data_IF_216273503960
#
_entry.id   IF_216273503960
#
_cell.length_a   1.000
_cell.length_b   1.000
_cell.length_c   1.000
_cell.angle_alpha   90.00
_cell.angle_beta   90.00
_cell.angle_gamma   90.00
#
_symmetry.space_group_name_H-M   'P 1'
#
loop_
_entity.id
_entity.type
_entity.pdbx_description
1 polymer ?
#
# COMPACT_ATOMS: atom_id res chain seq x y z
N UNK A 1 -48.68 -8.35 -50.04
CA UNK A 1 -49.09 -7.12 -49.17
C UNK A 1 -47.66 -6.11 -49.17
N UNK A 2 -47.64 -5.02 -50.33
CA UNK A 2 -46.47 -4.20 -50.42
C UNK A 2 -45.39 -4.48 -50.92
N UNK A 3 -44.96 -4.20 -52.20
CA UNK A 3 -43.67 -3.31 -52.66
C UNK A 3 -43.05 -2.19 -52.60
N UNK A 4 -42.55 -1.68 -52.19
CA UNK A 4 -42.11 -0.21 -52.30
C UNK A 4 -40.48 -0.05 -51.65
N UNK A 5 -39.93 -0.15 -52.96
CA UNK A 5 -38.44 0.71 -52.86
C UNK A 5 -38.24 2.36 -52.36
N UNK A 6 -37.35 2.54 -51.67
CA UNK A 6 -37.46 4.03 -51.39
C UNK A 6 -35.74 3.99 -50.63
N UNK A 7 -34.51 4.64 -51.32
CA UNK A 7 -34.12 5.99 -51.72
C UNK A 7 -33.19 6.54 -50.41
N UNK A 8 -32.30 6.24 -50.85
CA UNK A 8 -31.32 7.23 -49.98
C UNK A 8 -31.40 8.92 -50.69
N UNK A 9 -31.59 9.85 -49.71
CA UNK A 9 -30.76 11.36 -49.94
C UNK A 9 -30.84 12.01 -48.63
N UNK A 10 -29.63 12.45 -48.23
CA UNK A 10 -29.19 13.38 -47.62
C UNK A 10 -30.06 14.16 -46.64
N UNK A 11 -29.02 14.74 -45.55
CA UNK A 11 -29.25 15.05 -44.32
C UNK A 11 -28.09 16.30 -43.35
N UNK A 12 -27.38 16.96 -44.38
CA UNK A 12 -26.71 18.29 -43.33
C UNK A 12 -25.88 18.07 -42.51
N UNK A 13 -24.53 18.64 -42.85
CA UNK A 13 -23.62 19.28 -41.90
C UNK A 13 -24.20 19.58 -40.23
N UNK A 14 -22.95 18.98 -39.64
CA UNK A 14 -22.55 19.37 -38.11
C UNK A 14 -21.11 19.56 -37.59
N UNK A 15 -20.87 20.74 -38.88
CA UNK A 15 -19.74 21.75 -38.17
C UNK A 15 -19.56 22.14 -36.96
N UNK A 16 -18.75 22.07 -36.13
CA UNK A 16 -18.17 22.50 -34.81
C UNK A 16 -17.39 22.09 -34.05
N UNK A 17 -16.15 21.71 -34.37
CA UNK A 17 -14.98 22.75 -33.48
C UNK A 17 -14.67 22.32 -32.24
N UNK A 18 -13.22 21.40 -32.02
CA UNK A 18 -12.24 21.37 -30.67
C UNK A 18 -11.27 21.18 -31.46
N UNK A 19 -10.79 22.74 -31.16
CA UNK A 19 -9.40 23.16 -31.28
C UNK A 19 -8.46 21.54 -31.02
N UNK A 20 -7.16 21.65 -31.59
CA UNK A 20 -5.73 21.34 -31.30
C UNK A 20 -5.57 21.83 -30.07
N UNK A 21 -4.89 21.40 -29.53
CA UNK A 21 -3.75 21.89 -28.74
C UNK A 21 -2.28 20.52 -28.25
N UNK A 22 -1.35 20.83 -29.51
CA UNK A 22 0.18 19.96 -29.15
C UNK A 22 0.37 20.52 -28.22
N UNK A 23 0.97 20.45 -27.50
CA UNK A 23 1.66 21.09 -26.53
C UNK A 23 3.22 20.68 -27.09
N UNK A 24 3.61 21.53 -27.56
CA UNK A 24 5.13 21.53 -27.89
C UNK A 24 5.77 22.60 -26.84
N UNK A 25 6.34 21.74 -26.35
CA UNK A 25 7.10 22.58 -25.08
C UNK A 25 8.75 22.96 -25.56
N UNK A 26 8.99 24.08 -25.59
CA UNK A 26 9.79 25.12 -26.19
C UNK A 26 10.58 25.28 -25.04
N UNK A 27 11.93 24.68 -25.20
CA UNK A 27 12.91 24.66 -24.30
C UNK A 27 13.73 25.96 -24.88
N UNK A 28 13.81 27.15 -23.83
CA UNK A 28 14.84 27.79 -24.28
C UNK A 28 14.73 29.22 -22.58
N UNK A 29 16.01 29.09 -22.27
CA UNK A 29 16.12 29.36 -20.99
C UNK A 29 15.35 30.64 -20.16
N UNK A 30 15.20 30.01 -19.04
CA UNK A 30 14.38 31.24 -17.73
C UNK A 30 14.80 30.36 -16.42
N UNK A 31 15.28 30.85 -15.95
CA UNK A 31 15.60 30.36 -14.04
C UNK A 31 14.40 30.37 -13.23
N UNK A 32 13.85 28.95 -12.75
CA UNK A 32 13.80 28.97 -10.77
C UNK A 32 13.23 27.40 -11.34
N UNK A 33 13.40 26.51 -10.02
CA UNK A 33 13.27 25.73 -9.39
C UNK A 33 12.90 24.31 -9.63
N UNK A 34 14.39 23.79 -10.68
CA UNK A 34 14.12 22.55 -10.95
C UNK A 34 14.94 21.89 -9.59
N UNK A 35 14.49 21.26 -8.62
CA UNK A 35 15.04 20.64 -7.51
C UNK A 35 15.83 19.24 -8.33
N UNK A 36 17.00 19.68 -9.23
CA UNK A 36 18.14 18.32 -9.48
C UNK A 36 18.65 18.49 -8.64
N UNK A 37 18.52 17.06 -7.48
CA UNK A 37 19.49 17.45 -6.57
C UNK A 37 20.78 16.57 -7.13
N UNK A 38 21.68 17.17 -8.43
CA UNK A 38 22.77 17.31 -8.49
C UNK A 38 23.62 16.77 -7.22
N UNK A 39 23.82 15.37 -7.52
CA UNK A 39 25.18 14.47 -6.42
C UNK A 39 26.39 14.57 -7.28
N UNK A 40 26.61 15.91 -6.19
CA UNK A 40 28.31 16.56 -6.43
C UNK A 40 29.38 15.31 -5.20
N UNK A 41 29.32 14.26 -5.76
CA UNK A 41 30.45 13.17 -5.71
C UNK A 41 31.79 14.06 -5.66
N UNK A 42 32.42 14.50 -4.27
CA UNK A 42 33.80 15.27 -4.51
C UNK A 42 34.29 14.26 -3.73
N UNK A 43 34.96 13.49 -4.66
CA UNK A 43 36.13 12.55 -4.81
C UNK A 43 37.66 13.16 -4.51
N UNK A 44 38.19 13.34 -3.30
CA UNK A 44 39.62 13.11 -3.02
C UNK A 44 40.41 11.89 -2.85
N UNK A 45 40.98 11.16 -3.37
CA UNK A 45 41.79 9.96 -3.56
C UNK A 45 41.36 9.52 -2.34
N UNK A 46 40.87 8.10 -2.55
CA UNK A 46 40.40 7.19 -2.06
C UNK A 46 39.55 6.95 -0.70
N UNK A 47 38.71 7.86 -0.32
CA UNK A 47 37.30 7.97 0.97
C UNK A 47 36.22 8.50 0.34
N UNK A 48 35.02 7.79 0.61
CA UNK A 48 34.31 8.51 0.59
C UNK A 48 33.70 8.92 1.63
N UNK A 49 33.24 9.86 2.09
CA UNK A 49 32.65 10.93 3.08
C UNK A 49 30.81 10.31 2.76
N UNK A 50 30.41 9.17 3.73
CA UNK A 50 29.17 9.28 3.70
C UNK A 50 28.78 10.88 4.38
N UNK A 51 28.46 11.92 3.98
CA UNK A 51 27.56 12.97 4.58
C UNK A 51 26.14 12.49 5.08
N UNK A 52 25.80 12.00 6.18
CA UNK A 52 24.36 12.04 6.24
C UNK A 52 22.95 13.50 5.90
N UNK A 53 22.89 13.07 4.97
CA UNK A 53 21.31 14.07 4.24
C UNK A 53 20.79 14.46 4.82
N UNK A 54 20.94 15.01 6.36
CA UNK A 54 19.00 15.10 7.05
C UNK A 54 18.52 14.20 7.57
N UNK A 55 19.39 13.23 7.70
CA UNK A 55 18.40 11.96 8.09
C UNK A 55 18.29 12.03 9.73
N UNK A 56 18.70 12.66 10.21
CA UNK A 56 18.20 12.67 12.00
C UNK A 56 16.74 13.20 11.82
N UNK A 57 16.40 13.87 11.06
CA UNK A 57 14.94 14.41 11.23
C UNK A 57 14.61 13.30 10.55
N UNK A 58 14.47 12.47 9.45
CA UNK A 58 13.58 11.27 9.52
C UNK A 58 13.43 10.07 10.05
N UNK A 59 14.94 9.68 11.05
CA UNK A 59 14.79 8.93 11.71
C UNK A 59 14.23 9.31 13.28
N UNK A 60 13.95 10.89 13.63
CA UNK A 60 13.04 11.36 14.70
C UNK A 60 11.65 11.26 14.34
N UNK A 61 11.39 11.12 13.38
CA UNK A 61 10.03 10.96 12.70
C UNK A 61 9.21 9.85 13.21
N UNK A 62 10.23 8.59 13.92
CA UNK A 62 9.59 7.13 13.98
C UNK A 62 9.03 6.75 15.57
N UNK A 63 9.12 8.23 16.19
CA UNK A 63 8.37 8.36 18.07
C UNK A 63 7.28 8.54 17.91
N UNK A 64 6.84 7.31 18.56
CA UNK A 64 5.61 6.95 18.16
C UNK A 64 5.14 6.12 17.26
N UNK A 65 5.15 5.72 16.50
CA UNK A 65 5.04 4.98 15.52
C UNK A 65 4.75 3.62 15.80
N UNK A 66 3.74 2.54 15.80
CA UNK A 66 3.96 1.28 15.72
C UNK A 66 5.27 0.49 15.11
N UNK A 67 5.82 -0.13 15.85
CA UNK A 67 7.15 -1.13 14.94
C UNK A 67 6.25 -1.81 14.17
N UNK A 68 6.33 -1.26 12.66
CA UNK A 68 6.04 -2.48 11.54
C UNK A 68 7.35 -3.58 11.77
N UNK A 69 6.98 -5.05 11.70
CA UNK A 69 7.54 -6.07 11.22
C UNK A 69 6.81 -7.14 10.93
N UNK A 70 7.34 -7.47 9.45
CA UNK A 70 6.85 -8.90 9.06
C UNK A 70 7.92 -9.94 9.12
N UNK A 71 7.39 -11.05 9.00
CA UNK A 71 8.61 -12.35 9.45
C UNK A 71 7.72 -13.37 9.02
N UNK A 72 8.54 -14.42 7.68
CA UNK A 72 8.08 -15.46 7.52
C UNK A 72 9.07 -17.05 7.78
N UNK A 73 9.08 -17.58 8.89
CA UNK A 73 10.33 -18.01 8.77
C UNK A 73 9.96 -19.49 8.17
N UNK A 74 11.27 -20.49 8.10
CA UNK A 74 11.19 -21.11 7.05
C UNK A 74 10.49 -22.24 7.25
N UNK A 75 9.93 -22.72 8.50
CA UNK A 75 9.05 -23.23 8.79
C UNK A 75 7.28 -23.18 8.23
N UNK A 76 7.14 -22.15 7.60
CA UNK A 76 6.13 -21.57 7.35
C UNK A 76 5.21 -20.16 8.77
N UNK A 77 6.15 -20.26 9.08
CA UNK A 77 5.25 -19.26 10.78
C UNK A 77 5.65 -17.81 10.59
N UNK A 78 4.44 -17.45 10.62
CA UNK A 78 4.49 -15.83 9.87
C UNK A 78 4.22 -14.86 11.51
N UNK A 79 4.71 -13.79 11.82
CA UNK A 79 4.72 -12.89 12.50
C UNK A 79 4.50 -11.96 11.31
N UNK A 80 3.25 -10.66 11.93
CA UNK A 80 2.75 -9.70 11.38
C UNK A 80 2.51 -8.65 12.52
N UNK A 81 3.63 -7.62 12.76
CA UNK A 81 3.43 -6.81 13.54
C UNK A 81 3.57 -5.27 13.42
N UNK A 82 1.94 -4.46 13.60
CA UNK A 82 1.67 -3.02 13.19
C UNK A 82 0.70 -3.62 12.10
N UNK A 83 0.01 -4.23 11.68
CA UNK A 83 -0.85 -4.60 10.52
C UNK A 83 -1.75 -3.72 10.95
N UNK A 84 -2.42 -3.08 10.02
CA UNK A 84 -3.61 -1.96 10.30
C UNK A 84 -5.05 -2.91 9.96
N UNK A 85 -6.32 -3.17 10.76
CA UNK A 85 -7.02 -3.88 9.99
C UNK A 85 -8.32 -3.09 9.33
N UNK A 86 -7.95 -3.23 8.15
CA UNK A 86 -8.57 -2.75 6.60
C UNK A 86 -10.52 -2.84 6.72
N UNK A 87 -10.83 -4.51 6.44
CA UNK A 87 -11.68 -4.96 6.86
C UNK A 87 -11.84 -6.48 7.80
N UNK A 88 -13.14 -6.48 7.96
CA UNK A 88 -13.66 -7.76 8.93
C UNK A 88 -14.73 -8.83 8.42
N UNK A 89 -14.82 -9.61 7.86
CA UNK A 89 -15.97 -10.76 7.15
C UNK A 89 -15.63 -11.85 7.80
N UNK A 90 -16.58 -12.00 8.96
CA UNK A 90 -17.30 -13.33 9.85
C UNK A 90 -15.76 -13.41 10.76
N UNK A 91 -14.64 -14.72 10.35
CA UNK A 91 -13.38 -14.85 10.99
C UNK A 91 -12.26 -14.66 9.74
N UNK A 92 -12.51 -13.42 9.36
CA UNK A 92 -11.49 -13.57 8.45
C UNK A 92 -11.27 -11.98 8.23
N UNK A 93 -10.36 -11.57 9.02
CA UNK A 93 -9.70 -10.14 8.54
C UNK A 93 -8.80 -9.82 7.97
N UNK A 94 -9.20 -8.78 6.87
CA UNK A 94 -8.05 -8.48 5.94
C UNK A 94 -7.22 -7.28 6.83
N UNK A 95 -5.85 -7.22 6.44
CA UNK A 95 -4.96 -6.32 7.51
C UNK A 95 -3.94 -5.73 6.20
N UNK A 96 -3.96 -4.43 6.21
CA UNK A 96 -2.31 -3.67 4.91
C UNK A 96 -1.48 -3.81 5.68
N UNK A 97 -0.19 -3.73 5.74
CA UNK A 97 0.83 -3.25 6.15
C UNK A 97 1.71 -2.56 5.32
N UNK A 98 1.72 -1.23 5.63
CA UNK A 98 2.71 0.09 4.97
C UNK A 98 3.75 -0.03 5.04
N UNK A 99 4.85 0.09 4.11
CA UNK A 99 6.37 0.34 3.99
C UNK A 99 6.68 1.07 2.94
N UNK A 100 6.67 2.88 3.53
CA UNK A 100 7.30 3.88 2.64
C UNK A 100 6.00 3.66 1.82
N UNK A 101 6.15 3.94 0.40
CA UNK A 101 4.83 3.50 -0.28
C UNK A 101 4.17 2.29 -0.94
N UNK A 102 4.70 0.77 -0.71
CA UNK A 102 4.13 -0.20 -0.88
C UNK A 102 2.93 -0.07 0.35
N UNK A 103 1.97 -1.11 -0.12
CA UNK A 103 1.18 -1.99 1.24
C UNK A 103 1.70 -3.49 0.31
N UNK A 104 1.19 -3.91 1.24
CA UNK A 104 1.62 -5.48 1.88
C UNK A 104 -0.16 -6.32 2.18
N UNK A 105 -0.83 -6.43 2.05
CA UNK A 105 -2.35 -7.03 2.14
C UNK A 105 -2.59 -8.52 2.17
N UNK A 106 -3.03 -8.81 3.91
CA UNK A 106 -2.93 -10.36 4.64
C UNK A 106 -4.15 -10.62 4.44
N UNK A 107 -5.14 -11.89 4.43
CA UNK A 107 -5.77 -11.92 5.20
C UNK A 107 -5.47 -12.84 6.36
N UNK A 108 -5.93 -12.75 7.44
CA UNK A 108 -6.15 -13.40 8.73
C UNK A 108 -6.60 -14.17 9.29
N UNK A 109 -6.33 -15.48 8.41
CA UNK A 109 -8.15 -16.45 9.39
C UNK A 109 -8.34 -16.57 10.66
N UNK A 110 -9.15 -16.61 11.35
CA UNK A 110 -9.17 -16.91 12.74
C UNK A 110 -9.89 -17.83 13.20
N UNK A 111 -9.39 -18.95 14.07
CA UNK A 111 -10.23 -20.54 13.72
C UNK A 111 -10.54 -20.61 15.64
N UNK A 112 -11.27 -21.28 16.07
CA UNK A 112 -12.18 -21.18 17.21
C UNK A 112 -11.00 -21.33 18.29
N UNK A 113 -9.57 -21.97 18.21
CA UNK A 113 -8.61 -21.80 18.89
C UNK A 113 -8.03 -20.52 18.55
N UNK A 114 -7.47 -19.62 17.84
CA UNK A 114 -6.69 -18.43 18.36
C UNK A 114 -7.22 -17.61 19.40
N UNK A 115 -5.84 -17.22 20.17
CA UNK A 115 -5.88 -16.55 21.43
C UNK A 115 -6.03 -15.51 21.03
N UNK A 116 -7.11 -14.19 21.80
CA UNK A 116 -7.07 -12.78 21.92
C UNK A 116 -6.12 -11.74 22.57
N UNK A 117 -5.64 -11.22 22.83
CA UNK A 117 -5.13 -10.08 23.39
C UNK A 117 -5.42 -8.89 23.37
N UNK A 118 -5.39 -8.22 24.29
CA UNK A 118 -5.37 -6.51 24.59
C UNK A 118 -4.38 -6.03 24.42
N UNK A 119 -4.30 -4.29 24.08
CA UNK A 119 -2.36 -4.12 24.05
C UNK A 119 -2.43 -3.76 25.47
N UNK A 120 -3.07 -4.35 26.46
CA UNK A 120 -2.43 -4.41 27.71
C UNK A 120 -2.09 -6.34 28.26
N UNK A 121 -2.26 -6.98 27.26
CA UNK A 121 -2.10 -8.28 27.44
C UNK A 121 -3.12 -9.05 28.32
N UNK A 122 -4.26 -8.35 28.22
CA UNK A 122 -5.16 -9.12 29.40
C UNK A 122 -6.28 -10.31 27.88
N UNK A 123 -7.01 -11.18 28.36
CA UNK A 123 -7.65 -11.73 27.79
C UNK A 123 -8.80 -10.95 27.13
N UNK A 124 -8.79 -11.21 25.62
CA UNK A 124 -9.84 -10.39 24.36
C UNK A 124 -10.20 -11.30 23.76
N UNK A 125 -11.11 -10.64 22.68
CA UNK A 125 -11.92 -11.61 21.85
C UNK A 125 -11.66 -10.88 20.32
N UNK A 126 -12.46 -11.73 19.13
CA UNK A 126 -12.32 -11.39 17.90
C UNK A 126 -13.87 -10.03 17.85
N UNK A 127 -14.49 -9.36 19.06
CA UNK A 127 -15.26 -8.80 18.87
C UNK A 127 -15.02 -7.68 19.33
N UNK A 128 -13.87 -7.61 19.78
CA UNK A 128 -12.93 -6.52 20.74
C UNK A 128 -12.39 -5.78 19.33
N UNK A 129 -11.75 -6.01 18.28
CA UNK A 129 -11.18 -5.72 17.29
C UNK A 129 -12.02 -4.96 16.44
N UNK A 130 -11.49 -4.07 15.48
CA UNK A 130 -12.36 -2.91 14.83
C UNK A 130 -11.55 -2.97 13.30
N UNK A 131 -12.15 -2.31 12.39
CA UNK A 131 -11.46 -1.75 11.50
C UNK A 131 -10.69 -0.63 11.70
N UNK A 132 -9.45 -0.62 11.15
CA UNK A 132 -8.63 0.49 11.59
C UNK A 132 -7.59 0.53 12.80
N UNK A 133 -8.18 -1.03 13.63
CA UNK A 133 -6.88 -1.31 14.99
C UNK A 133 -5.83 -1.32 14.19
N UNK A 134 -4.47 -1.58 14.89
CA UNK A 134 -3.22 -1.88 14.37
C UNK A 134 -2.74 -3.06 15.75
N UNK A 135 -2.95 -3.91 14.88
CA UNK A 135 -2.86 -5.85 15.25
C UNK A 135 -1.44 -6.10 15.04
N UNK A 136 -0.90 -7.14 16.27
CA UNK A 136 0.16 -8.05 16.00
C UNK A 136 -0.33 -9.36 16.01
N UNK A 137 -0.04 -10.40 14.88
CA UNK A 137 -0.36 -11.44 14.08
C UNK A 137 0.27 -12.57 14.31
N UNK A 138 0.13 -14.11 15.15
CA UNK A 138 1.25 -15.02 14.73
C UNK A 138 0.13 -16.25 14.40
N UNK A 139 1.02 -16.96 13.44
CA UNK A 139 0.18 -18.34 12.95
C UNK A 139 1.06 -18.85 12.02
N UNK A 140 0.31 -19.91 11.46
CA UNK A 140 0.96 -20.58 9.96
C UNK A 140 0.70 -19.24 8.86
N UNK A 141 1.28 -19.44 7.84
CA UNK A 141 1.20 -19.52 6.55
C UNK A 141 0.08 -20.48 5.63
N UNK A 142 -0.75 -19.95 5.02
CA UNK A 142 -1.75 -20.70 4.46
C UNK A 142 -1.69 -20.83 2.78
N UNK A 143 -1.63 -21.88 2.69
CA UNK A 143 -0.85 -21.90 1.07
C UNK A 143 -2.14 -21.34 -0.05
N UNK A 144 -3.29 -21.35 0.43
CA UNK A 144 -4.68 -21.64 -0.13
C UNK A 144 -5.41 -19.86 -0.25
N UNK A 145 -4.81 -19.33 -1.61
CA UNK A 145 -5.17 -18.12 -1.85
C UNK A 145 -4.37 -17.58 -2.40
N UNK A 146 -4.90 -16.38 -3.69
CA UNK A 146 -4.69 -15.38 -4.52
C UNK A 146 -3.59 -14.22 -3.39
N UNK A 147 -4.14 -13.90 -2.21
CA UNK A 147 -3.43 -13.18 -1.66
C UNK A 147 -2.88 -13.82 -0.14
N UNK A 148 -1.40 -13.10 0.35
CA UNK A 148 -0.89 -13.84 1.71
C UNK A 148 -2.01 -14.41 2.58
N UNK A 149 -2.01 -15.48 3.11
CA UNK A 149 -3.08 -15.37 4.23
C UNK A 149 -1.96 -16.45 5.83
N UNK A 150 -2.90 -16.03 6.58
CA UNK A 150 -2.39 -16.21 8.10
C UNK A 150 -3.44 -17.05 8.52
N UNK A 151 -3.15 -18.24 8.90
CA UNK A 151 -3.75 -18.93 10.10
C UNK A 151 -3.44 -18.41 11.45
N UNK A 152 -4.54 -17.80 11.87
CA UNK A 152 -3.47 -17.25 13.94
C UNK A 152 -4.07 -17.94 15.22
N UNK A 153 -2.82 -17.81 15.41
CA UNK A 153 -2.67 -18.47 16.66
C UNK A 153 -2.60 -17.52 17.25
N UNK A 154 -2.91 -16.50 17.35
CA UNK A 154 -2.82 -15.14 18.22
C UNK A 154 -3.01 -14.04 17.46
N UNK A 155 -3.70 -13.16 18.45
CA UNK A 155 -4.18 -11.70 17.45
C UNK A 155 -3.93 -10.57 19.14
N UNK A 156 -3.58 -9.84 18.79
CA UNK A 156 -3.18 -8.96 20.16
C UNK A 156 -3.18 -7.37 19.18
N UNK A 157 -4.31 -6.72 19.81
CA UNK A 157 -4.42 -5.04 19.60
C UNK A 157 -3.00 -3.96 20.13
#
# INVERSE_FOLDING_TARGET
MFVIAGAAIAGVAFLLLFSSSISSVLALGGVAGANTAATTVQSSSGTVYLTPRDSAAAIASAKGQPLSEMNIANNGLVLLRGARVTDISGTTLTVTMAWGGTDFIWKVHTLYNTKYFTAQGEKGSLADIRTGDVITVSGALSENGAQPAVEAVFVRE
#
